data_IF_823264784518
#
_entry.id   IF_823264784518
#
_cell.length_a   1.000
_cell.length_b   1.000
_cell.length_c   1.000
_cell.angle_alpha   90.00
_cell.angle_beta   90.00
_cell.angle_gamma   90.00
#
_symmetry.space_group_name_H-M   'P 1'
#
loop_
_entity.id
_entity.type
_entity.pdbx_description
1 polymer ?
#
# COMPACT_ATOMS: atom_id res chain seq x y z
N UNK A 1 11.87 -12.04 -13.19
CA UNK A 1 10.89 -12.36 -13.53
C UNK A 1 9.93 -13.78 -13.32
N UNK A 2 8.69 -13.90 -12.63
CA UNK A 2 8.67 -14.72 -12.46
C UNK A 2 7.71 -15.84 -13.59
N UNK A 3 7.95 -17.07 -14.07
CA UNK A 3 7.45 -17.44 -15.10
C UNK A 3 6.03 -17.80 -14.71
N UNK A 4 5.20 -17.81 -15.65
CA UNK A 4 4.00 -18.14 -16.03
C UNK A 4 3.85 -18.76 -17.43
N UNK A 5 2.94 -19.87 -17.87
CA UNK A 5 2.89 -20.14 -18.87
C UNK A 5 1.65 -19.00 -19.81
N UNK A 6 1.71 -19.00 -21.10
CA UNK A 6 0.98 -18.28 -21.59
C UNK A 6 -0.78 -18.64 -21.44
N UNK A 7 -1.48 -18.21 -21.23
CA UNK A 7 -2.85 -17.73 -21.07
C UNK A 7 -3.20 -18.85 -22.58
N UNK A 8 -4.24 -20.22 -22.32
CA UNK A 8 -4.81 -21.12 -23.79
C UNK A 8 -5.56 -19.76 -24.53
N UNK A 9 -5.50 -19.67 -25.44
CA UNK A 9 -6.36 -18.91 -26.22
C UNK A 9 -8.13 -19.04 -26.51
N UNK A 10 -8.36 -20.33 -25.92
CA UNK A 10 -10.08 -19.96 -25.72
C UNK A 10 -10.27 -18.69 -24.17
N UNK A 11 -9.02 -18.55 -23.68
CA UNK A 11 -9.64 -17.39 -22.59
C UNK A 11 -9.42 -16.34 -23.27
N UNK A 12 -8.42 -16.35 -24.30
CA UNK A 12 -8.26 -14.71 -24.68
C UNK A 12 -9.16 -14.68 -25.74
N UNK A 13 -9.90 -15.33 -26.53
CA UNK A 13 -10.68 -15.22 -27.28
C UNK A 13 -12.56 -14.75 -26.89
N UNK A 14 -12.43 -15.70 -25.93
CA UNK A 14 -13.43 -15.43 -25.20
C UNK A 14 -14.31 -14.13 -24.60
N UNK A 15 -15.30 -13.53 -24.51
CA UNK A 15 -16.42 -12.85 -24.51
C UNK A 15 -15.80 -12.24 -22.55
N UNK A 16 -16.75 -11.05 -22.47
CA UNK A 16 -16.27 -10.77 -20.96
C UNK A 16 -17.53 -11.63 -20.36
N UNK A 17 -18.64 -11.92 -20.84
CA UNK A 17 -19.77 -12.37 -20.36
C UNK A 17 -19.55 -13.81 -20.17
N UNK A 18 -19.23 -15.13 -21.02
CA UNK A 18 -18.44 -15.72 -21.54
C UNK A 18 -17.03 -16.22 -20.54
N UNK A 19 -16.36 -15.48 -20.36
CA UNK A 19 -15.45 -15.41 -18.94
C UNK A 19 -16.53 -15.16 -17.69
N UNK A 20 -17.35 -14.01 -17.31
CA UNK A 20 -18.07 -13.94 -15.91
C UNK A 20 -19.14 -15.73 -15.88
N UNK A 21 -19.52 -16.12 -16.64
CA UNK A 21 -19.78 -17.13 -16.77
C UNK A 21 -18.99 -18.48 -16.36
N UNK A 22 -18.07 -18.64 -17.15
CA UNK A 22 -16.97 -19.49 -16.50
C UNK A 22 -16.86 -18.97 -14.84
N UNK A 23 -16.18 -18.33 -14.52
CA UNK A 23 -16.00 -17.83 -13.07
C UNK A 23 -16.91 -17.48 -11.63
N UNK A 24 -18.25 -17.89 -12.05
CA UNK A 24 -19.46 -17.98 -11.45
C UNK A 24 -19.50 -19.04 -11.18
N UNK A 25 -19.37 -19.73 -12.13
CA UNK A 25 -19.76 -21.68 -12.55
C UNK A 25 -18.32 -22.70 -11.60
N UNK A 26 -17.54 -21.57 -11.72
CA UNK A 26 -16.29 -22.24 -10.51
C UNK A 26 -16.02 -22.06 -9.70
N UNK A 27 -16.67 -20.45 -8.98
CA UNK A 27 -16.81 -19.72 -7.69
C UNK A 27 -17.97 -20.65 -6.98
N UNK A 28 -19.11 -21.52 -7.66
CA UNK A 28 -20.02 -22.41 -7.07
C UNK A 28 -19.94 -24.05 -6.93
N UNK A 29 -18.71 -24.26 -7.60
CA UNK A 29 -18.36 -25.35 -7.63
C UNK A 29 -17.13 -25.56 -6.73
N UNK A 30 -16.61 -24.67 -6.29
CA UNK A 30 -15.53 -24.61 -5.32
C UNK A 30 -16.14 -24.33 -3.94
N UNK A 31 -17.16 -23.44 -3.72
CA UNK A 31 -17.93 -23.30 -3.04
C UNK A 31 -16.55 -22.78 -1.75
N UNK A 32 -17.42 -23.15 -0.62
CA UNK A 32 -16.48 -22.30 0.63
C UNK A 32 -14.78 -22.66 0.90
N UNK A 33 -14.31 -23.61 -0.01
CA UNK A 33 -13.03 -23.78 -0.32
C UNK A 33 -12.21 -22.53 -0.87
N UNK A 34 -13.01 -21.71 -1.47
CA UNK A 34 -12.51 -20.79 -2.43
C UNK A 34 -12.55 -19.11 -1.27
N UNK A 35 -11.88 -18.47 -1.46
CA UNK A 35 -12.14 -17.19 -1.05
C UNK A 35 -11.62 -15.59 -2.08
N UNK A 36 -12.48 -14.94 -2.54
CA UNK A 36 -11.85 -14.23 -3.82
C UNK A 36 -11.32 -13.56 -3.11
N UNK A 37 -10.53 -12.33 -3.08
CA UNK A 37 -10.26 -10.94 -2.46
C UNK A 37 -9.98 -9.92 -3.70
N UNK A 38 -10.39 -8.76 -3.62
CA UNK A 38 -9.97 -7.82 -4.85
C UNK A 38 -10.05 -6.31 -4.17
N UNK A 39 -8.42 -5.86 -4.88
CA UNK A 39 -8.40 -4.77 -4.29
C UNK A 39 -8.85 -3.62 -4.83
N UNK A 40 -9.73 -2.10 -4.64
CA UNK A 40 -10.39 -1.10 -5.21
C UNK A 40 -9.92 -0.37 -6.41
N UNK A 41 -8.51 -0.85 -6.26
CA UNK A 41 -7.69 -0.57 -8.39
C UNK A 41 -8.05 -1.49 -9.44
N UNK A 42 -8.68 -2.46 -8.85
CA UNK A 42 -9.42 -3.32 -9.79
C UNK A 42 -9.93 -2.72 -10.64
N UNK A 43 -9.98 -3.26 -11.96
CA UNK A 43 -11.00 -3.44 -12.79
C UNK A 43 -12.49 -4.02 -12.43
N UNK A 44 -13.81 -3.04 -12.87
CA UNK A 44 -14.91 -3.94 -12.45
C UNK A 44 -15.62 -4.77 -12.98
N UNK A 45 -14.31 -5.77 -13.93
CA UNK A 45 -14.62 -6.81 -14.62
C UNK A 45 -14.33 -7.63 -13.66
N UNK A 46 -13.29 -7.61 -13.11
CA UNK A 46 -12.79 -8.69 -11.78
C UNK A 46 -13.16 -8.34 -10.75
N UNK A 47 -13.71 -7.50 -9.85
CA UNK A 47 -13.68 -6.67 -8.84
C UNK A 47 -15.23 -7.25 -8.35
N UNK A 48 -16.10 -7.12 -9.40
CA UNK A 48 -17.64 -7.57 -9.09
C UNK A 48 -17.74 -9.11 -8.59
N UNK A 49 -16.47 -10.02 -9.20
CA UNK A 49 -16.55 -11.71 -8.70
C UNK A 49 -15.93 -11.95 -7.45
N UNK A 50 -14.93 -10.64 -6.87
CA UNK A 50 -14.72 -10.96 -5.15
C UNK A 50 -15.75 -11.18 -4.13
N UNK A 51 -15.26 -11.63 -3.23
CA UNK A 51 -16.08 -12.30 -2.31
C UNK A 51 -16.06 -10.83 -1.01
N UNK A 52 -14.91 -10.28 -1.39
CA UNK A 52 -14.86 -9.32 -0.10
C UNK A 52 -13.73 -7.62 -1.15
N UNK A 53 -14.03 -6.40 -1.19
CA UNK A 53 -13.26 -5.59 -1.12
C UNK A 53 -12.87 -4.73 -0.58
N UNK A 54 -11.85 -4.46 -0.66
CA UNK A 54 -10.84 -3.52 0.17
C UNK A 54 -9.45 -2.86 0.06
N UNK A 55 -8.67 -2.12 0.39
CA UNK A 55 -7.73 -1.48 0.43
C UNK A 55 -6.46 -2.70 0.94
N UNK A 56 -5.11 -2.32 0.78
CA UNK A 56 -4.25 -3.81 1.55
C UNK A 56 -4.85 -3.88 2.75
N UNK A 57 -4.65 -3.28 4.01
CA UNK A 57 -4.81 -3.10 5.07
C UNK A 57 -6.07 -4.06 5.55
N UNK A 58 -7.44 -3.99 4.46
CA UNK A 58 -8.85 -4.40 5.17
C UNK A 58 -8.65 -6.19 4.56
N UNK A 59 -7.84 -6.29 3.17
CA UNK A 59 -7.53 -7.20 2.66
C UNK A 59 -6.66 -8.14 3.36
N UNK A 60 -5.44 -7.49 4.32
CA UNK A 60 -5.21 -8.33 4.98
C UNK A 60 -5.89 -8.93 6.25
N UNK A 61 -6.44 -7.73 6.97
CA UNK A 61 -7.33 -8.69 7.94
C UNK A 61 -8.50 -9.62 7.65
N UNK A 62 -9.26 -9.10 6.23
CA UNK A 62 -10.25 -10.69 5.80
C UNK A 62 -9.25 -11.75 5.17
N UNK A 63 -8.20 -11.71 4.68
CA UNK A 63 -7.35 -12.77 4.19
C UNK A 63 -7.20 -13.64 5.68
N UNK A 64 -7.01 -12.98 6.85
CA UNK A 64 -6.17 -13.53 8.29
C UNK A 64 -7.39 -14.25 8.83
N UNK A 65 -8.70 -13.36 8.68
CA UNK A 65 -10.21 -13.97 9.55
C UNK A 65 -11.45 -14.35 8.74
N UNK A 66 -11.37 -14.75 7.41
CA UNK A 66 -12.44 -15.18 6.96
C UNK A 66 -11.65 -16.57 6.25
N UNK A 67 -10.24 -16.49 6.01
CA UNK A 67 -10.02 -18.00 5.31
C UNK A 67 -10.42 -18.94 6.60
N UNK A 68 -9.99 -18.70 7.61
CA UNK A 68 -9.68 -19.69 8.60
C UNK A 68 -11.69 -20.26 9.11
N UNK A 69 -12.36 -19.24 8.85
CA UNK A 69 -13.94 -19.34 9.42
C UNK A 69 -14.86 -19.76 8.05
N UNK A 70 -14.30 -19.62 6.55
CA UNK A 70 -14.90 -20.65 5.57
C UNK A 70 -14.07 -21.74 5.58
N UNK A 71 -13.03 -22.25 6.36
CA UNK A 71 -12.19 -23.63 5.87
C UNK A 71 -11.36 -23.26 4.44
N UNK A 72 -11.43 -22.17 4.22
CA UNK A 72 -10.84 -22.07 2.81
C UNK A 72 -9.82 -22.60 2.25
N UNK A 73 -9.36 -23.03 1.39
CA UNK A 73 -8.22 -24.17 1.12
C UNK A 73 -7.36 -22.75 -0.65
N UNK A 74 -7.85 -22.18 -0.95
CA UNK A 74 -7.41 -21.62 -1.90
C UNK A 74 -7.94 -19.17 -1.56
N UNK A 75 -7.47 -19.14 -2.02
CA UNK A 75 -7.30 -17.61 -1.62
C UNK A 75 -7.05 -16.75 -2.98
N UNK A 76 -7.74 -16.35 -4.42
CA UNK A 76 -7.83 -15.82 -5.58
C UNK A 76 -7.61 -14.26 -4.82
N UNK A 77 -6.59 -13.97 -5.27
CA UNK A 77 -5.98 -12.55 -4.60
C UNK A 77 -6.20 -11.49 -5.82
N UNK A 78 -7.04 -10.94 -6.18
CA UNK A 78 -6.75 -9.81 -6.91
C UNK A 78 -6.40 -8.82 -6.41
N UNK A 79 -5.18 -8.11 -7.06
CA UNK A 79 -4.35 -7.19 -6.62
C UNK A 79 -2.72 -7.36 -6.88
N UNK A 80 -1.80 -7.22 -6.16
CA UNK A 80 -0.35 -7.17 -6.69
C UNK A 80 0.30 -8.55 -5.94
N UNK A 81 1.59 -8.68 -6.33
CA UNK A 81 2.41 -9.65 -5.76
C UNK A 81 2.84 -9.36 -4.25
N UNK A 82 2.94 -8.47 -3.49
CA UNK A 82 3.01 -7.90 -2.31
C UNK A 82 1.89 -8.51 -1.69
N UNK A 83 0.82 -8.11 -1.92
CA UNK A 83 -0.25 -8.52 -1.33
C UNK A 83 -0.85 -9.65 -0.98
N UNK A 84 -0.83 -10.98 -2.54
CA UNK A 84 -0.54 -11.81 -2.36
C UNK A 84 0.19 -12.69 -1.26
N UNK A 85 1.90 -12.21 -1.34
CA UNK A 85 2.36 -12.20 0.18
C UNK A 85 2.35 -11.86 1.63
N UNK A 86 1.34 -11.16 1.44
CA UNK A 86 1.01 -10.57 2.72
C UNK A 86 -0.40 -11.75 3.44
N UNK A 87 -1.11 -12.13 2.25
CA UNK A 87 -2.24 -13.21 2.16
C UNK A 87 -1.75 -14.13 2.86
N UNK A 88 -0.26 -15.16 2.30
CA UNK A 88 0.29 -16.17 2.59
C UNK A 88 1.20 -15.93 3.73
N UNK A 89 1.76 -14.77 4.23
CA UNK A 89 2.26 -14.95 5.49
C UNK A 89 1.06 -15.01 6.78
N UNK A 90 -0.10 -14.33 6.84
CA UNK A 90 -1.30 -13.85 7.83
C UNK A 90 -2.18 -15.50 7.36
N UNK A 91 -2.24 -16.01 6.79
CA UNK A 91 -2.67 -17.66 6.46
C UNK A 91 -1.83 -19.24 7.01
N UNK A 92 -2.56 -20.06 7.18
CA UNK A 92 -2.40 -20.99 7.44
C UNK A 92 -1.60 -22.25 6.58
N UNK A 93 -0.43 -22.78 6.63
CA UNK A 93 0.21 -23.08 5.08
C UNK A 93 -0.54 -24.36 4.31
N UNK A 94 -2.28 -24.27 4.90
CA UNK A 94 -2.90 -25.75 4.53
C UNK A 94 -3.86 -24.68 3.03
N UNK A 95 -3.59 -23.20 3.36
CA UNK A 95 -4.75 -22.24 2.08
C UNK A 95 -2.81 -21.56 1.09
N UNK A 96 -3.67 -22.33 0.28
CA UNK A 96 -3.03 -22.33 -1.34
C UNK A 96 -3.49 -20.26 -1.61
N UNK A 97 -2.48 -19.68 -1.45
CA UNK A 97 -2.59 -18.19 -2.42
C UNK A 97 -2.06 -17.92 -3.35
N UNK A 98 -3.33 -17.43 -4.39
CA UNK A 98 -3.18 -17.65 -5.80
C UNK A 98 -3.18 -15.55 -6.13
N UNK A 99 -2.04 -16.17 -7.27
CA UNK A 99 -1.91 -13.82 -8.17
C UNK A 99 -2.82 -14.70 -9.28
N UNK A 100 -3.51 -14.54 -9.77
CA UNK A 100 -4.01 -14.76 -11.40
C UNK A 100 -2.95 -14.34 -12.56
N UNK A 101 -2.24 -13.30 -12.42
CA UNK A 101 -1.37 -13.05 -13.38
C UNK A 101 0.52 -12.93 -12.31
N UNK A 102 1.46 -13.43 -12.34
CA UNK A 102 2.26 -13.41 -11.52
C UNK A 102 2.84 -12.38 -11.69
N UNK A 103 3.25 -11.73 -13.08
CA UNK A 103 3.40 -10.15 -13.45
C UNK A 103 3.01 -9.57 -12.99
N UNK A 104 1.87 -8.86 -12.49
CA UNK A 104 0.68 -8.29 -11.98
C UNK A 104 1.85 -7.88 -10.07
N UNK A 105 3.16 -7.20 -10.63
CA UNK A 105 4.31 -6.70 -9.52
C UNK A 105 3.92 -5.12 -9.00
N UNK A 106 4.73 -4.86 -7.80
CA UNK A 106 4.47 -3.10 -7.71
C UNK A 106 5.97 -2.65 -7.81
N UNK A 107 6.11 -1.74 -8.55
CA UNK A 107 7.23 -0.50 -8.64
C UNK A 107 7.67 -0.47 -7.59
N UNK A 108 6.79 0.22 -7.04
CA UNK A 108 7.17 0.64 -5.64
C UNK A 108 8.01 -0.15 -4.42
N UNK A 109 7.43 -1.25 -4.19
CA UNK A 109 7.76 -2.58 -3.29
C UNK A 109 9.01 -2.55 -3.74
N UNK A 110 9.43 -2.97 -5.36
CA UNK A 110 10.88 -3.34 -5.83
C UNK A 110 11.49 -1.98 -5.39
N UNK A 111 11.60 -0.78 -5.08
CA UNK A 111 12.10 0.03 -5.34
C UNK A 111 13.15 0.30 -4.10
N UNK A 112 12.81 -0.67 -2.96
CA UNK A 112 13.50 -1.61 -1.88
C UNK A 112 13.58 -2.70 -2.04
N UNK A 113 15.06 -2.39 -2.60
CA UNK A 113 15.89 -4.05 -2.65
C UNK A 113 16.33 -4.86 -0.58
N UNK A 114 16.25 -6.22 -0.71
CA UNK A 114 16.82 -6.22 0.72
C UNK A 114 18.05 -6.04 0.74
N UNK A 115 19.21 -6.08 -0.23
CA UNK A 115 20.40 -6.13 0.23
C UNK A 115 20.68 -4.36 -0.12
N UNK A 116 20.18 -3.69 -1.04
CA UNK A 116 20.18 -2.52 -0.39
C UNK A 116 20.07 -1.78 0.94
N UNK A 117 18.58 -2.13 1.44
CA UNK A 117 18.31 -2.15 2.76
C UNK A 117 19.11 -2.39 3.81
N UNK A 118 20.06 -3.71 3.74
CA UNK A 118 20.57 -3.44 4.65
C UNK A 118 22.13 -2.96 4.63
N UNK A 119 22.69 -3.00 3.57
CA UNK A 119 23.30 -1.71 3.57
C UNK A 119 23.20 -0.57 3.94
N UNK A 120 21.97 0.19 3.80
CA UNK A 120 21.78 1.30 4.58
C UNK A 120 21.73 1.36 5.76
N UNK A 121 21.05 0.04 5.98
CA UNK A 121 21.48 -0.35 7.56
C UNK A 121 22.32 -0.15 8.18
N UNK A 122 23.11 -0.32 7.80
CA UNK A 122 24.83 -1.27 8.40
C UNK A 122 25.61 0.50 8.17
N UNK A 123 24.85 1.29 7.19
CA UNK A 123 25.59 2.24 6.88
C UNK A 123 25.28 3.61 8.08
N UNK A 124 23.56 3.64 8.54
CA UNK A 124 23.19 4.15 9.15
C UNK A 124 23.80 3.98 10.52
N UNK A 125 23.87 2.85 10.75
CA UNK A 125 24.77 2.05 12.59
C UNK A 125 26.11 2.62 12.25
N UNK A 126 26.79 2.71 11.41
CA UNK A 126 27.89 3.09 11.02
C UNK A 126 28.10 4.48 11.49
N UNK A 127 27.15 5.76 11.21
CA UNK A 127 26.94 6.90 11.07
C UNK A 127 26.45 7.58 12.53
N UNK A 128 25.92 6.49 13.22
CA UNK A 128 25.89 6.94 14.47
C UNK A 128 26.28 6.70 15.44
N UNK A 129 27.22 5.55 15.14
CA UNK A 129 28.50 5.08 15.87
C UNK A 129 27.78 5.27 17.47
N UNK A 130 28.46 5.50 18.72
CA UNK A 130 28.47 5.62 20.29
C UNK A 130 27.30 6.42 20.63
N UNK A 131 26.56 6.84 19.58
CA UNK A 131 25.36 7.26 19.88
C UNK A 131 24.10 6.92 20.82
N UNK A 132 23.24 7.26 21.56
CA UNK A 132 22.16 6.46 22.45
C UNK A 132 21.18 7.08 21.26
N UNK A 133 21.72 6.73 20.16
CA UNK A 133 20.43 6.69 19.05
C UNK A 133 19.70 5.42 18.13
N UNK A 134 18.34 4.62 18.26
CA UNK A 134 18.43 3.49 18.01
C UNK A 134 17.14 3.84 16.93
N UNK A 135 17.50 2.99 16.11
CA UNK A 135 16.57 3.17 14.84
C UNK A 135 15.56 1.88 14.85
N UNK A 136 14.48 2.61 14.66
CA UNK A 136 13.26 1.95 14.01
C UNK A 136 13.02 1.80 12.65
N UNK A 137 12.77 0.93 11.91
CA UNK A 137 12.10 0.36 10.36
C UNK A 137 10.76 0.47 10.45
N UNK A 138 10.13 1.21 9.79
CA UNK A 138 8.87 1.18 9.23
C UNK A 138 8.80 0.75 7.54
N UNK A 139 7.88 -0.01 7.33
CA UNK A 139 7.93 -0.63 6.08
C UNK A 139 6.40 -0.26 5.92
N UNK A 140 6.20 0.50 4.68
CA UNK A 140 5.01 0.32 4.30
C UNK A 140 4.49 -0.87 4.04
N UNK A 141 3.39 -1.49 3.62
CA UNK A 141 2.99 -2.54 3.51
C UNK A 141 3.35 -3.64 1.81
N UNK A 142 2.97 -2.17 0.82
CA UNK A 142 3.65 -2.03 -0.47
C UNK A 142 4.59 -2.24 -0.37
N UNK A 143 5.59 -3.55 0.08
CA UNK A 143 6.89 -4.35 0.18
C UNK A 143 7.32 -5.33 0.05
N UNK A 144 8.32 -6.29 -0.38
CA UNK A 144 8.26 -7.38 -0.33
C UNK A 144 8.20 -8.38 0.80
N UNK A 145 7.96 -9.69 1.13
CA UNK A 145 8.58 -10.25 2.49
C UNK A 145 9.31 -10.50 2.58
N UNK A 146 10.24 -10.15 2.24
CA UNK A 146 11.95 -9.88 2.60
C UNK A 146 12.18 -8.99 3.53
N UNK A 147 11.43 -7.66 2.87
CA UNK A 147 11.31 -6.09 3.53
C UNK A 147 10.48 -6.21 4.74
N UNK A 148 9.58 -7.01 5.05
CA UNK A 148 8.94 -6.62 5.94
C UNK A 148 9.23 -8.09 7.14
N UNK A 149 10.31 -9.04 6.29
CA UNK A 149 11.01 -10.20 7.47
C UNK A 149 12.30 -9.37 7.68
N UNK A 150 12.73 -8.34 7.30
CA UNK A 150 14.05 -7.39 7.91
C UNK A 150 13.49 -6.28 8.67
N UNK A 151 12.35 -5.47 8.52
CA UNK A 151 11.99 -4.67 9.84
C UNK A 151 10.79 -5.18 10.57
N UNK A 152 10.38 -6.76 10.38
CA UNK A 152 10.30 -7.52 11.81
C UNK A 152 11.33 -8.06 12.43
N UNK A 153 12.75 -8.38 11.79
CA UNK A 153 13.64 -8.96 12.50
C UNK A 153 14.01 -7.40 13.28
N UNK A 154 14.27 -6.27 12.97
CA UNK A 154 14.58 -5.18 13.47
C UNK A 154 13.53 -4.57 14.20
N UNK A 155 12.91 -5.45 15.23
CA UNK A 155 11.80 -4.49 16.21
C UNK A 155 10.75 -3.76 15.52
N UNK A 156 10.40 -3.79 14.22
CA UNK A 156 9.58 -2.31 13.65
C UNK A 156 8.42 -3.16 12.90
N UNK A 157 7.73 -2.52 12.06
CA UNK A 157 6.24 -2.39 12.07
C UNK A 157 6.03 -2.31 10.33
N UNK A 158 5.29 -3.28 9.81
CA UNK A 158 4.41 -2.87 8.93
C UNK A 158 3.31 -1.44 8.86
N UNK A 159 3.12 -0.74 7.82
CA UNK A 159 1.88 0.23 8.42
C UNK A 159 1.06 0.24 6.91
N UNK A 160 0.46 1.41 7.00
CA UNK A 160 -0.66 1.62 5.60
C UNK A 160 -0.70 2.48 5.53
N UNK A 161 -1.50 3.52 4.29
CA UNK A 161 -1.96 4.58 4.87
C UNK A 161 -2.62 5.10 5.85
N UNK A 162 -3.43 4.31 6.31
CA UNK A 162 -4.67 4.03 6.93
C UNK A 162 -4.45 4.10 8.26
N UNK A 163 -3.22 3.31 9.07
CA UNK A 163 -2.81 3.33 9.96
C UNK A 163 -1.09 4.21 10.31
N UNK A 164 -0.81 4.42 9.44
CA UNK A 164 1.18 5.14 9.19
C UNK A 164 0.90 6.28 10.35
N UNK A 165 -0.11 7.01 10.34
CA UNK A 165 0.59 7.70 11.86
C UNK A 165 0.67 7.21 13.12
N UNK A 166 -0.35 5.90 13.19
CA UNK A 166 0.26 5.22 14.46
C UNK A 166 0.98 4.63 14.74
N UNK A 167 1.74 4.01 13.61
CA UNK A 167 2.60 3.50 13.91
C UNK A 167 4.07 4.33 13.94
N UNK A 168 3.94 5.28 13.29
CA UNK A 168 4.82 6.67 12.57
C UNK A 168 4.91 6.93 14.58
N UNK A 169 4.05 7.11 15.35
CA UNK A 169 3.97 7.15 16.75
C UNK A 169 4.31 6.24 17.62
N UNK A 170 3.69 5.16 17.30
CA UNK A 170 4.34 4.01 18.05
C UNK A 170 5.83 3.83 18.01
N UNK A 171 6.03 4.08 16.95
CA UNK A 171 8.06 3.98 16.89
C UNK A 171 9.09 4.91 17.28
N UNK A 172 7.90 6.37 17.90
CA UNK A 172 8.83 7.48 18.15
C UNK A 172 8.93 7.51 19.66
N UNK A 173 7.64 6.57 20.50
CA UNK A 173 7.69 5.89 21.88
C UNK A 173 8.92 4.78 21.98
N UNK A 174 9.61 4.09 20.91
CA UNK A 174 10.45 3.44 20.84
C UNK A 174 10.01 1.68 20.61
N UNK A 175 8.86 1.94 20.25
CA UNK A 175 8.32 0.05 19.41
C UNK A 175 7.45 -0.39 20.55
N UNK A 176 8.21 -1.86 20.96
CA UNK A 176 7.98 -2.71 21.40
C UNK A 176 8.92 -2.56 22.80
N UNK A 177 10.11 -1.93 23.07
CA UNK A 177 10.91 -1.35 23.91
C UNK A 177 10.81 -0.20 23.96
N UNK A 178 10.32 0.74 25.30
CA UNK A 178 10.38 1.81 25.62
C UNK A 178 11.48 2.88 25.57
N UNK A 179 11.89 3.64 24.94
CA UNK A 179 12.69 4.83 24.81
C UNK A 179 13.76 4.85 26.38
N UNK A 180 14.92 4.56 26.14
CA UNK A 180 15.47 4.62 27.66
C UNK A 180 16.28 6.25 27.75
N UNK A 181 16.25 6.59 29.00
CA UNK A 181 17.51 7.43 29.21
C UNK A 181 18.32 8.34 28.38
N UNK A 182 17.78 9.35 27.74
CA UNK A 182 19.14 10.09 27.20
C UNK A 182 19.43 9.50 25.31
N UNK A 183 17.76 8.17 25.02
CA UNK A 183 17.78 7.71 23.84
C UNK A 183 17.22 8.43 22.94
N UNK A 184 17.39 8.81 21.64
CA UNK A 184 16.37 9.58 20.72
C UNK A 184 16.20 8.31 19.83
N UNK A 185 15.12 8.00 19.33
CA UNK A 185 14.68 7.42 18.26
C UNK A 185 14.75 8.62 16.61
N UNK A 186 15.03 7.60 15.70
CA UNK A 186 15.64 7.25 13.90
C UNK A 186 14.55 6.53 13.42
N UNK A 187 13.81 6.84 12.71
CA UNK A 187 13.10 6.19 12.04
C UNK A 187 13.94 5.92 10.39
N UNK A 188 13.87 4.80 10.33
CA UNK A 188 13.86 4.02 8.52
C UNK A 188 12.58 3.90 7.94
N UNK A 189 12.06 4.67 7.39
CA UNK A 189 11.26 4.79 6.46
C UNK A 189 11.40 3.89 5.32
N UNK A 190 10.60 2.91 5.11
CA UNK A 190 10.93 2.25 3.74
C UNK A 190 9.14 1.97 3.53
N UNK A 191 9.08 1.85 1.33
CA UNK A 191 9.83 2.27 0.43
C UNK A 191 9.34 3.69 -0.31
N UNK A 192 8.21 4.10 0.53
CA UNK A 192 7.66 4.92 0.21
C UNK A 192 7.79 6.35 0.42
N UNK A 193 8.83 7.35 -0.18
CA UNK A 193 8.95 8.68 0.36
C UNK A 193 8.04 9.72 0.90
N UNK A 194 7.07 9.47 0.08
CA UNK A 194 6.00 10.46 0.40
C UNK A 194 4.93 10.01 1.57
N UNK A 195 4.14 8.95 1.63
CA UNK A 195 3.90 8.36 2.52
C UNK A 195 4.48 8.56 3.90
N UNK A 196 5.82 8.42 3.73
CA UNK A 196 6.97 8.57 4.95
C UNK A 196 6.88 10.26 5.15
N UNK A 197 7.59 11.22 4.08
CA UNK A 197 7.36 12.96 4.94
C UNK A 197 6.21 13.30 5.00
N UNK A 198 4.65 12.97 4.40
CA UNK A 198 3.54 13.41 5.01
C UNK A 198 3.36 13.08 6.33
N UNK A 199 3.88 11.85 6.27
CA UNK A 199 3.39 11.37 8.11
C UNK A 199 4.38 11.82 8.96
N UNK A 200 6.07 12.13 8.77
CA UNK A 200 6.37 12.75 9.09
C UNK A 200 5.63 14.22 9.57
N UNK A 201 5.32 15.30 8.63
CA UNK A 201 5.30 16.49 8.94
C UNK A 201 3.90 16.26 9.27
N UNK A 202 3.05 15.76 9.30
CA UNK A 202 1.50 15.21 10.42
C UNK A 202 1.99 15.05 12.22
N UNK A 203 3.55 14.65 12.05
CA UNK A 203 3.81 14.83 13.36
C UNK A 203 4.68 15.85 14.07
N UNK A 204 4.76 17.20 12.92
CA UNK A 204 4.87 18.45 13.16
C UNK A 204 6.85 18.50 13.18
N UNK A 205 7.18 17.55 11.92
CA UNK A 205 8.92 17.29 11.93
C UNK A 205 9.03 18.88 10.70
N UNK A 206 10.21 19.11 10.69
CA UNK A 206 10.02 19.72 9.33
C UNK A 206 11.03 19.15 8.11
N UNK A 207 10.21 18.88 6.98
CA UNK A 207 11.05 17.65 6.26
C UNK A 207 12.02 18.64 5.10
N UNK A 208 12.50 18.11 4.95
CA UNK A 208 13.58 18.50 3.70
C UNK A 208 13.10 19.31 2.71
N UNK A 209 11.88 18.98 2.53
CA UNK A 209 10.88 20.15 1.70
C UNK A 209 10.73 21.56 2.06
N UNK A 210 9.91 21.53 3.54
CA UNK A 210 9.86 22.47 4.17
C UNK A 210 11.31 23.59 4.15
N UNK A 211 12.28 22.80 4.91
CA UNK A 211 13.83 23.19 4.96
C UNK A 211 13.91 23.88 3.22
N UNK A 212 13.80 23.16 2.37
CA UNK A 212 14.52 23.80 1.13
C UNK A 212 13.75 24.95 0.73
N UNK A 213 12.30 24.94 1.45
CA UNK A 213 10.94 26.04 0.89
C UNK A 213 11.43 27.16 1.74
N UNK A 214 12.07 27.57 2.88
CA UNK A 214 12.38 28.51 3.89
C UNK A 214 14.14 28.41 4.17
N UNK A 215 14.85 28.59 2.73
CA UNK A 215 16.01 29.22 2.91
C UNK A 215 16.97 29.02 3.57
N UNK A 216 17.21 27.84 4.39
CA UNK A 216 18.12 27.57 5.41
C UNK A 216 17.39 26.73 6.74
N UNK A 217 16.54 26.14 6.58
CA UNK A 217 15.69 25.43 8.09
C UNK A 217 16.44 24.44 8.33
N UNK A 218 16.61 23.71 9.73
CA UNK A 218 17.65 22.72 9.61
C UNK A 218 16.08 21.59 9.45
N UNK A 219 16.71 20.39 8.65
CA UNK A 219 15.22 19.43 8.04
C UNK A 219 15.77 18.44 9.11
N UNK A 220 14.65 17.48 9.55
CA UNK A 220 14.92 16.65 10.54
C UNK A 220 14.34 15.54 9.81
N UNK A 221 13.76 15.47 8.71
CA UNK A 221 13.68 14.16 7.49
C UNK A 221 14.79 14.58 6.79
N UNK A 222 15.48 13.33 6.18
CA UNK A 222 16.41 13.17 4.75
C UNK A 222 16.15 12.05 4.02
N UNK A 223 16.11 12.45 2.94
CA UNK A 223 16.06 11.40 1.58
C UNK A 223 17.13 10.42 1.53
N UNK A 224 16.67 9.41 1.55
CA UNK A 224 17.92 8.07 1.19
C UNK A 224 17.76 7.48 -0.63
N UNK A 225 18.60 7.91 -0.61
CA UNK A 225 18.85 7.19 -2.34
C UNK A 225 19.77 5.88 -2.46
N UNK A 226 19.12 4.82 -2.01
CA UNK A 226 19.77 3.82 -2.69
C UNK A 226 20.72 3.55 -3.48
N UNK A 227 20.49 3.98 -4.47
CA UNK A 227 21.74 4.46 -5.89
C UNK A 227 23.16 4.96 -5.40
N UNK A 228 23.30 5.20 -4.61
CA UNK A 228 24.14 6.73 -4.23
C UNK A 228 24.76 6.29 -2.53
N UNK A 229 25.98 6.01 -2.88
CA UNK A 229 26.68 5.67 -1.30
C UNK A 229 26.47 6.41 -0.05
N UNK A 230 26.06 5.78 0.83
CA UNK A 230 25.61 6.34 1.94
C UNK A 230 24.38 7.09 1.72
N UNK A 231 23.84 6.41 0.83
CA UNK A 231 22.20 7.19 0.28
C UNK A 231 22.54 8.64 -0.29
N UNK A 232 23.83 9.15 -0.61
CA UNK A 232 23.68 10.48 -1.08
C UNK A 232 24.22 11.39 0.56
N UNK A 233 23.82 10.92 1.49
CA UNK A 233 23.80 11.37 2.76
C UNK A 233 25.27 11.75 3.42
N UNK A 234 25.69 13.28 3.81
CA UNK A 234 26.89 12.83 4.95
C UNK A 234 26.39 12.36 6.04
N UNK A 235 27.65 11.61 6.62
CA UNK A 235 27.20 11.37 8.07
C UNK A 235 26.84 12.57 9.51
N UNK A 236 27.11 13.72 9.45
CA UNK A 236 26.09 14.42 10.22
C UNK A 236 24.91 14.62 9.84
N UNK A 237 24.62 14.82 8.18
CA UNK A 237 23.05 14.32 7.83
C UNK A 237 22.17 13.36 8.63
N UNK A 238 22.91 12.24 8.45
CA UNK A 238 22.34 11.00 8.93
C UNK A 238 22.17 10.75 10.54
N UNK A 239 23.24 11.17 11.23
CA UNK A 239 23.19 11.82 12.48
C UNK A 239 22.07 12.45 12.80
N UNK A 240 21.47 13.40 12.02
CA UNK A 240 20.75 15.05 12.51
C UNK A 240 19.15 14.60 11.86
N UNK A 241 19.35 13.73 11.34
CA UNK A 241 17.71 13.17 10.40
C UNK A 241 17.08 12.40 11.95
N UNK A 242 16.00 12.48 11.94
CA UNK A 242 15.08 11.85 12.92
C UNK A 242 14.78 10.46 12.10
N UNK A 243 14.24 11.18 10.84
CA UNK A 243 13.55 10.41 9.67
C UNK A 243 14.48 10.30 8.35
N UNK A 244 14.49 9.00 7.83
CA UNK A 244 15.23 8.67 7.28
C UNK A 244 14.25 8.03 6.01
N UNK A 245 14.05 8.51 5.30
CA UNK A 245 12.84 8.58 4.20
C UNK A 245 13.62 7.70 2.91
N UNK A 246 13.79 6.16 2.44
CA UNK A 246 13.58 5.59 1.28
C UNK A 246 13.11 6.54 -0.42
N UNK A 247 14.26 6.87 -1.37
CA UNK A 247 13.63 7.57 -2.15
C UNK A 247 12.63 6.18 -3.22
N UNK A 248 11.41 6.03 -2.75
CA UNK A 248 11.20 5.06 -3.28
C UNK A 248 9.72 5.93 -3.92
N UNK A 249 8.92 6.05 -4.80
CA UNK A 249 7.67 6.51 -4.40
C UNK A 249 6.39 5.74 -5.36
N UNK A 250 4.86 5.85 -5.77
CA UNK A 250 3.78 4.91 -6.32
C UNK A 250 3.62 5.82 -7.55
N UNK A 251 4.13 5.02 -8.62
CA UNK A 251 3.76 5.51 -10.25
C UNK A 251 2.87 6.31 -10.30
N UNK A 252 1.42 5.84 -9.57
CA UNK A 252 0.58 6.81 -9.83
C UNK A 252 0.37 8.04 -9.51
N UNK A 253 0.71 8.00 -8.26
CA UNK A 253 -0.13 9.00 -6.69
C UNK A 253 1.39 10.57 -7.26
N UNK A 254 2.48 9.64 -8.13
CA UNK A 254 3.48 10.87 -8.43
C UNK A 254 3.22 11.72 -9.23
N UNK A 255 2.02 11.30 -10.30
CA UNK A 255 1.53 11.99 -11.18
C UNK A 255 0.53 13.11 -11.35
N UNK A 256 -0.10 13.34 -9.57
CA UNK A 256 -0.56 14.77 -9.25
C UNK A 256 0.33 16.13 -9.06
N UNK A 257 -0.14 16.74 -9.10
CA UNK A 257 0.53 17.87 -9.18
C UNK A 257 0.22 19.13 -8.44
N UNK A 258 0.47 19.99 -8.03
CA UNK A 258 -0.15 21.59 -7.40
C UNK A 258 -0.96 22.03 -8.24
N UNK A 259 -0.72 22.25 -9.62
CA UNK A 259 -1.40 22.96 -10.92
C UNK A 259 -2.38 22.29 -10.85
N UNK A 260 -2.71 20.68 -10.99
CA UNK A 260 -4.14 20.26 -10.59
C UNK A 260 -5.01 20.69 -10.13
N UNK A 261 -4.84 20.50 -8.46
CA UNK A 261 -5.16 21.42 -7.50
C UNK A 261 -5.83 22.58 -7.58
N UNK A 262 -5.11 23.37 -8.20
CA UNK A 262 -5.72 24.98 -8.78
C UNK A 262 -6.28 24.97 -9.64
N UNK A 263 -6.34 24.05 -10.88
CA UNK A 263 -7.57 23.86 -11.65
C UNK A 263 -8.50 23.46 -11.18
N UNK A 264 -8.64 22.36 -10.26
CA UNK A 264 -9.76 21.48 -9.77
C UNK A 264 -10.33 23.24 -9.56
N UNK A 265 -9.89 23.86 -8.39
CA UNK A 265 -10.45 24.80 -7.16
C UNK A 265 -10.72 26.02 -8.38
N UNK A 266 -10.56 26.11 -9.38
CA UNK A 266 -10.75 27.00 -10.49
C UNK A 266 -12.51 26.71 -10.51
N UNK A 267 -12.55 25.33 -11.03
CA UNK A 267 -13.75 25.15 -11.18
C UNK A 267 -15.08 24.82 -10.29
N UNK A 268 -14.35 25.09 -8.55
CA UNK A 268 -14.81 25.18 -7.30
C UNK A 268 -15.48 23.45 -6.85
N UNK A 269 -14.53 22.79 -7.06
CA UNK A 269 -13.97 21.03 -6.54
C UNK A 269 -13.51 21.28 -5.33
N UNK A 270 -13.90 20.66 -4.59
CA UNK A 270 -13.05 20.28 -2.86
C UNK A 270 -12.48 19.28 -3.27
N UNK A 271 -10.90 19.36 -3.11
CA UNK A 271 -9.52 18.22 -4.05
C UNK A 271 -9.60 17.17 -2.40
N UNK A 272 -9.18 16.22 -2.56
CA UNK A 272 -9.29 15.26 -1.84
C UNK A 272 -7.98 14.22 -2.60
N UNK A 273 -6.72 14.00 -2.06
CA UNK A 273 -5.76 13.06 -2.25
C UNK A 273 -5.54 11.91 -1.11
N UNK A 274 -4.19 11.03 -2.00
CA UNK A 274 -4.21 10.30 -1.41
C UNK A 274 -2.73 10.80 -0.96
N UNK A 275 -2.72 9.59 0.36
CA UNK A 275 -0.93 10.41 1.12
C UNK A 275 0.39 9.88 0.80
N UNK A 276 0.32 8.85 -0.06
CA UNK A 276 1.29 9.15 -1.59
C UNK A 276 1.81 9.46 -2.27
N UNK A 277 0.94 11.24 -2.61
CA UNK A 277 1.02 12.20 -3.30
C UNK A 277 2.30 13.28 -2.91
N UNK A 278 2.81 13.69 -3.97
CA UNK A 278 3.69 14.30 -3.13
C UNK A 278 3.51 15.31 -2.32
N UNK A 279 4.50 15.87 -0.74
CA UNK A 279 4.21 17.39 -0.27
C UNK A 279 3.29 18.05 -0.72
N UNK A 280 4.00 18.65 -1.67
CA UNK A 280 3.47 20.08 -2.44
C UNK A 280 2.31 20.14 -3.09
N UNK A 281 1.57 18.30 -2.97
CA UNK A 281 0.44 18.48 -3.72
C UNK A 281 -0.50 18.23 -1.94
N UNK A 282 -0.35 17.47 -1.29
CA UNK A 282 -1.12 16.95 -0.08
C UNK A 282 -1.05 18.65 0.97
N UNK A 283 -0.53 19.82 0.64
CA UNK A 283 -0.24 20.70 1.25
C UNK A 283 -1.27 21.66 0.54
N UNK A 284 -1.42 21.74 -0.47
CA UNK A 284 -2.51 22.18 -1.57
C UNK A 284 -3.61 22.11 -1.48
N UNK A 285 -4.43 20.50 -1.18
CA UNK A 285 -5.76 19.87 -1.43
C UNK A 285 -5.96 20.36 -0.22
N UNK A 286 -7.46 20.14 -0.40
CA UNK A 286 -8.32 20.37 0.69
C UNK A 286 -8.09 19.09 1.90
N UNK A 287 -8.25 18.26 1.40
CA UNK A 287 -8.14 16.58 2.29
C UNK A 287 -7.12 15.97 1.36
N UNK A 288 -6.47 15.01 2.81
CA UNK A 288 -5.72 13.82 2.17
C UNK A 288 -5.83 12.70 3.50
N UNK A 289 -6.15 11.56 2.80
CA UNK A 289 -6.41 10.49 3.67
C UNK A 289 -6.39 9.05 2.58
N UNK A 290 -6.30 8.14 3.45
CA UNK A 290 -6.09 6.90 2.84
C UNK A 290 -7.09 6.54 1.51
N UNK A 291 -6.92 5.44 1.21
CA UNK A 291 -8.18 4.67 0.09
C UNK A 291 -9.74 4.69 0.61
N UNK A 292 -9.81 4.14 1.39
CA UNK A 292 -11.08 4.12 2.66
C UNK A 292 -11.63 5.16 3.19
N UNK A 293 -10.62 6.04 3.17
CA UNK A 293 -11.00 7.55 4.01
C UNK A 293 -11.36 8.76 2.77
N UNK A 294 -10.83 8.32 1.92
CA UNK A 294 -11.87 8.96 0.35
C UNK A 294 -12.80 8.44 0.26
N UNK A 295 -12.92 7.03 -0.02
CA UNK A 295 -14.62 6.23 -0.10
C UNK A 295 -15.02 6.77 1.16
N UNK A 296 -15.05 6.59 2.23
CA UNK A 296 -16.07 7.65 2.95
C UNK A 296 -16.54 8.78 2.77
N UNK A 297 -15.52 9.61 2.88
CA UNK A 297 -15.80 11.38 2.49
C UNK A 297 -16.60 10.94 1.26
N UNK A 298 -16.28 10.35 0.24
CA UNK A 298 -16.99 10.41 -0.95
C UNK A 298 -18.67 10.00 -0.89
N UNK A 299 -18.65 9.03 -0.10
CA UNK A 299 -19.62 8.23 0.19
C UNK A 299 -20.20 9.12 1.28
N UNK A 300 -20.00 9.95 1.73
CA UNK A 300 -20.79 10.92 2.84
C UNK A 300 -21.34 11.99 2.06
N UNK A 301 -20.65 12.68 1.53
CA UNK A 301 -20.60 14.34 0.34
C UNK A 301 -22.42 13.94 0.21
N UNK A 302 -22.29 15.46 0.23
CA UNK A 302 -24.04 16.13 0.23
C UNK A 302 -24.05 16.42 -0.95
N UNK A 303 -25.63 16.23 -0.98
CA UNK A 303 -25.44 15.93 -2.69
C UNK A 303 -25.41 18.00 -3.08
N UNK A 304 -24.90 17.90 -4.59
CA UNK A 304 -24.66 19.24 -5.12
C UNK A 304 -23.14 19.40 -5.32
N UNK A 305 -22.47 18.85 -4.48
CA UNK A 305 -20.91 18.73 -3.92
C UNK A 305 -20.43 18.89 -5.15
N UNK A 306 -19.26 19.16 -5.05
CA UNK A 306 -18.19 18.48 -6.79
C UNK A 306 -17.00 18.36 -5.97
N UNK A 307 -16.26 17.21 -6.39
CA UNK A 307 -15.37 17.08 -6.12
C UNK A 307 -14.59 16.54 -6.80
N UNK A 308 -12.75 16.40 -6.85
CA UNK A 308 -11.81 15.88 -7.49
C UNK A 308 -10.99 15.28 -6.78
N UNK A 309 -10.46 13.70 -7.12
CA UNK A 309 -9.81 12.91 -6.14
C UNK A 309 -8.58 12.75 -6.62
N UNK A 310 -7.18 12.56 -6.42
CA UNK A 310 -6.43 12.45 -6.26
C UNK A 310 -5.78 11.06 -6.12
N UNK A 311 -6.14 9.67 -6.44
CA UNK A 311 -5.82 8.33 -6.88
C UNK A 311 -6.06 7.64 -7.83
N UNK A 312 -6.23 6.64 -8.01
CA UNK A 312 -6.12 5.55 -8.95
C UNK A 312 -7.63 5.67 -9.34
N UNK A 313 -7.70 5.49 -10.81
CA UNK A 313 -8.40 5.79 -11.72
C UNK A 313 -9.53 5.19 -11.80
N UNK A 314 -9.62 3.41 -11.75
CA UNK A 314 -10.69 2.63 -12.01
C UNK A 314 -11.73 2.89 -10.11
N UNK A 315 -10.89 3.53 -9.03
CA UNK A 315 -11.52 3.86 -7.44
C UNK A 315 -12.42 4.75 -7.83
N UNK A 316 -11.53 5.83 -8.55
CA UNK A 316 -12.28 7.21 -8.72
C UNK A 316 -13.55 7.18 -9.81
N UNK A 317 -13.39 6.28 -11.13
CA UNK A 317 -14.98 5.72 -11.70
C UNK A 317 -16.17 5.32 -11.17
N UNK A 318 -15.56 4.54 -10.18
CA UNK A 318 -16.73 3.80 -9.50
C UNK A 318 -17.09 4.51 -8.39
N UNK A 319 -16.24 5.64 -7.85
CA UNK A 319 -16.99 6.58 -6.75
C UNK A 319 -17.76 7.41 -7.73
N UNK A 320 -17.43 7.78 -8.84
CA UNK A 320 -18.19 8.89 -9.94
C UNK A 320 -19.62 8.38 -9.77
N UNK A 321 -19.39 7.47 -10.08
CA UNK A 321 -21.01 6.63 -10.96
C UNK A 321 -21.78 6.27 -9.89
N UNK A 322 -21.10 5.79 -8.48
CA UNK A 322 -21.85 5.89 -7.34
C UNK A 322 -22.47 7.05 -7.03
N UNK A 323 -21.10 8.54 -6.36
CA UNK A 323 -21.85 9.77 -6.37
C UNK A 323 -23.02 10.34 -7.11
N UNK A 324 -23.05 10.15 -8.36
CA UNK A 324 -23.78 10.85 -9.48
C UNK A 324 -25.24 10.44 -9.36
N UNK A 325 -25.31 8.91 -8.59
CA UNK A 325 -26.69 8.78 -8.39
C UNK A 325 -27.44 9.40 -6.70
N UNK A 326 -26.62 9.73 -6.47
CA UNK A 326 -26.67 10.98 -4.92
C UNK A 326 -26.77 12.52 -5.08
N UNK A 327 -26.56 12.74 -6.52
CA UNK A 327 -26.07 14.68 -7.10
C UNK A 327 -24.89 14.80 -6.88
N UNK A 328 -24.25 13.84 -6.55
CA UNK A 328 -22.73 14.21 -5.78
C UNK A 328 -21.61 14.15 -7.45
N UNK A 329 -21.13 15.46 -7.59
CA UNK A 329 -20.03 15.13 -9.17
C UNK A 329 -18.52 15.23 -8.60
N UNK A 330 -17.97 13.83 -8.71
CA UNK A 330 -16.66 13.38 -8.56
C UNK A 330 -16.02 13.25 -10.19
N UNK A 331 -14.72 13.74 -10.42
CA UNK A 331 -14.05 13.66 -11.21
C UNK A 331 -12.41 13.28 -10.85
N UNK A 332 -11.62 12.39 -11.30
CA UNK A 332 -10.07 12.36 -11.34
C UNK A 332 -9.56 13.91 -11.46
N UNK A 333 -8.27 13.87 -10.43
CA UNK A 333 -7.85 15.57 -9.87
C UNK A 333 -7.04 15.82 -11.28
N UNK A 334 -6.26 14.50 -12.25
CA UNK A 334 -5.67 15.13 -13.02
C UNK A 334 -6.17 14.64 -14.31
N UNK A 335 -5.94 14.78 -15.98
CA UNK A 335 -6.79 14.26 -16.49
C UNK A 335 -5.72 13.21 -17.49
N UNK A 336 -4.85 13.56 -16.89
CA UNK A 336 -3.49 11.64 -17.16
C UNK A 336 -4.15 10.75 -16.70
N UNK A 337 -3.72 9.63 -17.50
CA UNK A 337 -4.78 8.55 -16.71
C UNK A 337 -3.67 7.66 -15.85
N UNK A 338 -4.50 8.10 -14.89
CA UNK A 338 -3.66 7.86 -13.27
C UNK A 338 -4.14 5.81 -12.65
N UNK A 339 -3.38 5.09 -13.87
CA UNK A 339 -3.37 3.96 -14.21
C UNK A 339 -2.64 2.88 -13.23
N UNK A 340 -3.19 2.19 -12.86
CA UNK A 340 -1.87 1.14 -12.16
C UNK A 340 -1.89 0.42 -13.05
N UNK A 341 -0.66 0.37 -13.55
CA UNK A 341 -0.69 -0.84 -15.11
C UNK A 341 -0.59 -2.10 -14.70
N UNK A 342 -0.01 -2.37 -13.16
CA UNK A 342 0.48 -3.52 -12.53
C UNK A 342 -0.50 -4.20 -12.07
N UNK A 343 -1.50 -3.85 -11.34
CA UNK A 343 -3.04 -3.92 -10.71
C UNK A 343 -4.22 -4.57 -12.00
N UNK A 344 -3.87 -3.41 -13.44
CA UNK A 344 -4.11 -3.60 -14.45
C UNK A 344 -4.10 -5.13 -15.20
N UNK A 345 -3.02 -5.62 -15.02
CA UNK A 345 -2.20 -7.10 -15.53
C UNK A 345 -3.58 -8.13 -15.05
N UNK A 346 -3.97 -8.07 -14.05
CA UNK A 346 -5.23 -8.96 -13.53
C UNK A 346 -6.70 -8.63 -14.48
N UNK A 347 -7.02 -9.53 -15.27
CA UNK A 347 -7.98 -9.57 -15.67
C UNK A 347 -8.98 -10.86 -15.61
N UNK A 348 -10.59 -11.11 -16.23
CA UNK A 348 -11.11 -11.97 -16.17
C UNK A 348 -10.53 -13.20 -16.70
N UNK A 349 -9.38 -13.08 -18.08
CA UNK A 349 -9.18 -14.11 -18.68
C UNK A 349 -8.16 -15.08 -17.65
N UNK A 350 -7.40 -14.39 -16.93
CA UNK A 350 -6.14 -14.78 -16.22
C UNK A 350 -7.51 -15.48 -14.85
N UNK A 351 -7.91 -14.97 -14.40
CA UNK A 351 -9.11 -15.34 -13.33
C UNK A 351 -9.57 -16.27 -13.59
N UNK A 352 -10.13 -16.84 -14.73
CA UNK A 352 -10.88 -17.83 -15.35
C UNK A 352 -10.30 -19.19 -15.42
N UNK A 353 -8.81 -19.17 -15.63
CA UNK A 353 -8.17 -19.68 -16.27
C UNK A 353 -7.56 -20.56 -14.95
N UNK A 354 -7.13 -19.67 -13.90
CA UNK A 354 -6.84 -19.99 -12.51
C UNK A 354 -7.95 -21.37 -11.96
N UNK A 355 -8.97 -20.45 -12.01
CA UNK A 355 -10.32 -21.34 -11.42
C UNK A 355 -10.43 -22.10 -11.91
N UNK A 356 -10.45 -22.50 -13.55
CA UNK A 356 -10.54 -23.84 -13.78
C UNK A 356 -9.39 -24.83 -13.63
N UNK A 357 -8.42 -24.76 -13.37
CA UNK A 357 -7.12 -25.59 -13.20
C UNK A 357 -7.49 -25.14 -11.57
N UNK A 358 -7.83 -24.99 -10.85
CA UNK A 358 -8.11 -25.07 -9.04
C UNK A 358 -9.52 -26.38 -9.40
N UNK A 359 -10.41 -25.91 -9.94
CA UNK A 359 -11.68 -26.78 -10.34
C UNK A 359 -11.39 -28.14 -11.02
N UNK A 360 -10.16 -28.20 -11.84
CA UNK A 360 -9.48 -29.49 -12.36
C UNK A 360 -8.38 -30.13 -11.39
N UNK A 361 -8.42 -29.73 -10.14
CA UNK A 361 -7.44 -29.80 -8.80
C UNK A 361 -5.74 -29.74 -8.98
N UNK A 362 -5.38 -28.72 -10.00
CA UNK A 362 -4.73 -28.08 -9.91
C UNK A 362 -4.33 -26.23 -9.55
N UNK A 363 -2.97 -26.12 -8.44
CA UNK A 363 -2.86 -25.32 -7.88
C UNK A 363 -2.03 -24.75 -9.11
N UNK A 364 -2.28 -23.36 -10.10
CA UNK A 364 -1.75 -22.72 -10.85
C UNK A 364 -1.11 -21.10 -10.31
N UNK A 365 0.08 -20.73 -9.96
CA UNK A 365 0.30 -19.49 -10.00
C UNK A 365 0.48 -18.94 -8.20
N UNK A 366 0.73 -19.98 -7.74
CA UNK A 366 0.64 -19.91 -6.28
C UNK A 366 1.73 -18.72 -5.71
N UNK A 367 1.54 -18.41 -5.10
CA UNK A 367 2.77 -17.36 -4.12
C UNK A 367 2.96 -18.06 -2.80
N UNK A 368 4.53 -18.00 -2.79
CA UNK A 368 4.60 -19.15 -1.30
C UNK A 368 5.90 -18.03 -1.11
N UNK A 369 5.58 -17.88 0.99
CA UNK A 369 6.90 -17.07 1.54
C UNK A 369 7.61 -18.09 1.82
N UNK A 370 8.96 -18.14 1.79
CA UNK A 370 9.74 -18.99 2.21
C UNK A 370 9.75 -19.14 4.18
N UNK A 371 9.74 -20.08 4.64
CA UNK A 371 9.03 -20.40 6.08
C UNK A 371 10.07 -19.02 7.06
N UNK A 372 11.38 -18.98 6.97
CA UNK A 372 11.65 -17.97 7.89
C UNK A 372 11.42 -16.62 7.38
N UNK A 373 11.25 -16.32 6.33
CA UNK A 373 11.12 -14.72 5.91
C UNK A 373 9.33 -15.01 6.59
N UNK A 374 8.50 -15.90 6.25
CA UNK A 374 7.14 -15.89 6.94
C UNK A 374 7.16 -15.33 8.42
N UNK A 375 7.62 -16.12 9.11
CA UNK A 375 8.18 -15.80 10.87
C UNK A 375 8.33 -14.55 10.48
N UNK A 376 9.20 -14.18 10.39
CA UNK A 376 9.48 -12.38 10.69
C UNK A 376 9.11 -11.66 10.10
N UNK A 377 8.79 -11.44 9.07
CA UNK A 377 7.42 -10.57 8.20
C UNK A 377 6.08 -11.01 8.96
N UNK A 378 5.66 -11.93 9.38
CA UNK A 378 4.51 -11.91 10.40
C UNK A 378 4.81 -11.16 11.59
N UNK A 379 5.82 -10.97 12.50
CA UNK A 379 6.34 -9.94 13.71
C UNK A 379 5.73 -8.40 13.43
N UNK A 380 6.09 -7.77 11.96
CA UNK A 380 5.99 -6.76 11.29
C UNK A 380 4.39 -6.32 11.22
N UNK A 381 3.83 -7.74 10.24
CA UNK A 381 2.37 -7.63 10.14
C UNK A 381 1.35 -7.56 11.29
N UNK A 382 1.86 -8.22 12.83
CA UNK A 382 1.00 -8.50 13.65
C UNK A 382 1.01 -7.08 14.21
N UNK A 383 2.56 -6.27 14.42
CA UNK A 383 2.50 -5.18 15.24
C UNK A 383 1.74 -3.87 14.32
N UNK A 384 1.17 -3.92 13.28
CA UNK A 384 0.67 -3.15 12.13
C UNK A 384 -0.70 -3.76 12.25
N UNK A 385 -0.91 -4.54 12.82
CA UNK A 385 -2.45 -4.98 12.78
C UNK A 385 -3.10 -5.01 14.23
N UNK A 386 -2.10 -5.17 15.03
CA UNK A 386 -2.71 -4.20 16.53
C UNK A 386 -3.10 -2.65 16.71
N UNK A 387 -2.21 -2.23 16.32
CA UNK A 387 -2.08 -0.78 15.79
C UNK A 387 -3.21 -0.01 14.78
N UNK A 388 -4.51 -0.65 14.73
CA UNK A 388 -5.72 -0.52 13.90
C UNK A 388 -6.15 0.52 15.10
N UNK A 389 -6.92 1.51 14.54
CA UNK A 389 -7.89 1.81 15.51
C UNK A 389 -9.08 0.97 15.42
N UNK A 390 -9.42 1.12 16.36
CA UNK A 390 -10.87 0.56 17.00
C UNK A 390 -11.80 0.91 16.00
N UNK A 391 -12.92 0.04 15.24
CA UNK A 391 -13.63 0.76 14.13
C UNK A 391 -14.78 1.49 15.29
N UNK A 392 -14.83 2.76 15.12
CA UNK A 392 -15.52 4.05 15.40
C UNK A 392 -14.79 5.09 16.02
N UNK A 393 -13.70 5.02 15.86
CA UNK A 393 -12.72 6.86 15.65
C UNK A 393 -12.56 6.70 14.19
N UNK A 394 -13.48 8.04 14.89
CA UNK A 394 -13.40 9.15 13.34
C UNK A 394 -11.89 9.34 12.79
N UNK A 395 -11.99 9.73 11.38
CA UNK A 395 -10.59 10.32 11.19
C UNK A 395 -10.09 11.86 11.83
N UNK A 396 -9.08 11.70 12.05
CA UNK A 396 -8.77 12.49 12.67
C UNK A 396 -8.30 13.92 11.59
N UNK A 397 -9.56 15.36 11.65
CA UNK A 397 -9.37 16.04 11.08
C UNK A 397 -8.09 16.64 11.45
N UNK A 398 -7.47 17.18 10.16
CA UNK A 398 -5.92 17.75 9.90
C UNK A 398 -6.84 19.45 10.85
N UNK A 399 -6.67 19.68 12.14
CA UNK A 399 -6.49 21.20 12.70
C UNK A 399 -5.43 21.79 11.93
#
# INVERSE_FOLDING_TARGET
MLWQPSLPERYLKASEDELALVIAARKAELGSKLLILGHHYQQNEVIRHADFIGDSLKLSQLAAAEAPKRGAKFIVFCGVHFMAETADILTSDDVDVILPDLSAGCSMADMAGYEDTVDAWQAIHAAIGAKKQRVIPITYVNSTAAIKAFVGQHGGACCTSSNAKRVFEWALHGGEIPVAKDETIKILFLPDQHLGRNTAKSHGFITEVDAAAKNGGIAETALWNPKLESGGLKPAQICNAKVLLWAGHCSVHKLFRPEHVAAARKERRTVIVHPECAQEVVDVADLSGSTEYIIDTISSAVPGSNWAVGTEVHLVNRLAISAANRGVNVCILSECQCLCTTMYRIDQAHMAWCLDQLAAGKVVNRVSVHADAKRLAKLALDRMLRLVPARGSAALAID
#
